data_IF_866820574647
#
_entry.id   IF_866820574647
#
_cell.length_a   1.000
_cell.length_b   1.000
_cell.length_c   1.000
_cell.angle_alpha   90.00
_cell.angle_beta   90.00
_cell.angle_gamma   90.00
#
_symmetry.space_group_name_H-M   'P 1'
#
loop_
_entity.id
_entity.type
_entity.pdbx_description
1 polymer ?
#
# COMPACT_ATOMS: atom_id res chain seq x y z
N UNK A 1 -32.56 16.61 -62.61
CA UNK A 1 -31.64 15.16 -61.99
C UNK A 1 -30.95 14.26 -62.59
N UNK A 2 -29.89 14.06 -62.06
CA UNK A 2 -28.77 12.83 -62.71
C UNK A 2 -29.31 11.74 -62.79
N UNK A 3 -29.08 11.11 -64.33
CA UNK A 3 -29.55 10.05 -64.61
C UNK A 3 -29.13 8.79 -64.12
N UNK A 4 -29.54 7.43 -64.51
CA UNK A 4 -28.51 6.41 -63.79
C UNK A 4 -27.20 6.48 -64.28
N UNK A 5 -27.58 6.91 -65.88
CA UNK A 5 -25.98 6.62 -66.36
C UNK A 5 -25.12 7.04 -66.19
N UNK A 6 -25.17 8.72 -65.10
CA UNK A 6 -24.30 9.96 -64.88
C UNK A 6 -23.96 9.41 -63.59
N UNK A 7 -24.11 8.38 -63.08
CA UNK A 7 -23.41 7.33 -61.88
C UNK A 7 -22.15 6.49 -62.15
N UNK A 8 -22.24 6.31 -63.12
CA UNK A 8 -21.72 5.52 -63.84
C UNK A 8 -19.94 6.26 -63.83
N UNK A 9 -18.70 5.22 -63.74
CA UNK A 9 -17.65 5.96 -64.21
C UNK A 9 -17.26 6.29 -65.76
N UNK A 10 -16.57 7.25 -65.72
CA UNK A 10 -16.06 7.86 -67.35
C UNK A 10 -15.63 7.24 -67.81
N UNK A 11 -14.49 6.09 -67.31
CA UNK A 11 -13.95 4.91 -68.11
C UNK A 11 -13.67 3.24 -67.21
N UNK A 12 -13.49 2.38 -68.00
CA UNK A 12 -13.12 1.26 -67.53
C UNK A 12 -11.86 1.10 -66.42
N UNK A 13 -10.60 2.02 -66.49
CA UNK A 13 -9.94 2.61 -66.15
C UNK A 13 -10.35 2.85 -64.67
N UNK A 14 -11.56 3.70 -64.61
CA UNK A 14 -11.32 4.34 -63.30
C UNK A 14 -12.14 3.43 -62.32
N UNK A 15 -13.16 2.47 -62.80
CA UNK A 15 -13.63 1.04 -61.98
C UNK A 15 -12.64 0.42 -61.51
N UNK A 16 -11.52 -0.13 -62.49
CA UNK A 16 -10.14 -0.86 -62.36
C UNK A 16 -9.80 -1.14 -61.19
N UNK A 17 -9.45 0.99 -61.23
CA UNK A 17 -8.52 1.48 -60.17
C UNK A 17 -9.63 1.67 -58.79
N UNK A 18 -10.58 1.51 -58.55
CA UNK A 18 -11.67 1.50 -57.32
C UNK A 18 -11.76 0.28 -56.81
N UNK A 19 -11.84 -0.62 -57.61
CA UNK A 19 -11.67 -2.13 -57.71
C UNK A 19 -10.28 -2.40 -57.06
N UNK A 20 -9.58 -2.27 -57.09
CA UNK A 20 -7.93 -2.56 -57.12
C UNK A 20 -7.32 -2.03 -55.54
N UNK A 21 -8.60 -0.35 -55.33
CA UNK A 21 -8.11 -0.06 -54.15
C UNK A 21 -8.90 -0.75 -52.95
N UNK A 22 -10.40 -1.25 -53.65
CA UNK A 22 -11.53 -2.08 -52.37
C UNK A 22 -10.35 -3.08 -52.16
N UNK A 23 -9.88 -3.74 -53.00
CA UNK A 23 -9.31 -5.16 -52.94
C UNK A 23 -8.22 -5.00 -52.18
N UNK A 24 -7.57 -4.06 -51.66
CA UNK A 24 -6.24 -3.61 -50.86
C UNK A 24 -6.77 -3.00 -49.51
N UNK A 25 -7.69 -2.71 -49.39
CA UNK A 25 -8.40 -2.17 -48.13
C UNK A 25 -8.76 -3.77 -47.29
N UNK A 26 -9.45 -4.58 -48.37
CA UNK A 26 -10.33 -5.61 -47.72
C UNK A 26 -8.91 -6.36 -47.64
N UNK A 27 -7.72 -6.85 -48.41
CA UNK A 27 -6.83 -7.31 -47.72
C UNK A 27 -6.17 -6.72 -46.53
N UNK A 28 -6.09 -5.77 -46.11
CA UNK A 28 -5.73 -5.28 -45.10
C UNK A 28 -6.47 -5.07 -43.78
N UNK A 29 -8.11 -5.13 -44.00
CA UNK A 29 -9.23 -5.65 -43.05
C UNK A 29 -8.62 -6.84 -42.78
N UNK A 30 -8.81 -7.83 -43.44
CA UNK A 30 -8.61 -8.94 -43.30
C UNK A 30 -7.36 -9.32 -42.78
N UNK A 31 -6.33 -8.54 -42.96
CA UNK A 31 -4.81 -8.80 -42.20
C UNK A 31 -4.96 -8.34 -40.61
N UNK A 32 -5.56 -7.08 -40.56
CA UNK A 32 -6.28 -7.14 -39.36
C UNK A 32 -7.54 -7.98 -38.47
N UNK A 33 -8.03 -8.70 -38.93
CA UNK A 33 -8.64 -10.04 -38.44
C UNK A 33 -8.54 -11.37 -37.98
N UNK A 34 -6.79 -10.90 -38.34
CA UNK A 34 -5.42 -12.54 -37.60
C UNK A 34 -5.00 -12.40 -36.72
N UNK A 35 -5.69 -11.14 -35.61
CA UNK A 35 -5.15 -11.15 -34.59
C UNK A 35 -5.33 -12.02 -33.52
N UNK A 36 -5.98 -13.41 -33.93
CA UNK A 36 -6.22 -14.34 -33.43
C UNK A 36 -5.25 -15.24 -32.57
N UNK A 37 -4.05 -15.40 -33.54
CA UNK A 37 -2.66 -15.99 -33.24
C UNK A 37 -1.85 -15.02 -33.60
N UNK A 38 -1.66 -13.56 -33.35
CA UNK A 38 -0.34 -12.71 -33.92
C UNK A 38 -0.01 -13.10 -32.07
N UNK A 39 1.71 -12.96 -32.94
CA UNK A 39 2.89 -13.00 -32.17
C UNK A 39 3.54 -11.17 -32.16
N UNK A 40 3.83 -11.23 -30.70
CA UNK A 40 4.41 -9.59 -30.68
C UNK A 40 5.78 -9.67 -30.82
N UNK A 41 6.30 -9.08 -31.90
CA UNK A 41 7.89 -8.75 -31.94
C UNK A 41 8.38 -7.77 -31.14
N UNK A 42 9.45 -7.99 -32.07
CA UNK A 42 10.69 -6.99 -30.81
C UNK A 42 10.45 -5.58 -30.30
N UNK A 43 9.51 -4.83 -31.70
CA UNK A 43 8.63 -3.56 -31.73
C UNK A 43 7.29 -3.49 -30.69
N UNK A 44 7.01 -4.43 -30.10
CA UNK A 44 5.93 -4.37 -28.90
C UNK A 44 4.69 -3.78 -29.59
N UNK A 45 3.82 -4.23 -28.80
CA UNK A 45 2.35 -3.43 -28.99
C UNK A 45 2.24 -1.98 -28.15
N UNK A 46 1.61 -0.93 -28.94
CA UNK A 46 1.52 0.29 -27.96
C UNK A 46 0.17 0.77 -28.34
N UNK A 47 -0.58 1.05 -27.21
CA UNK A 47 -1.81 1.32 -27.00
C UNK A 47 -1.91 2.81 -26.36
N UNK A 48 -2.83 3.44 -27.26
CA UNK A 48 -2.32 5.10 -27.25
C UNK A 48 -4.29 5.58 -27.28
N UNK A 49 -4.08 6.92 -26.65
CA UNK A 49 -5.46 7.48 -27.09
C UNK A 49 -6.49 6.72 -26.13
N UNK A 50 -6.49 6.68 -24.85
CA UNK A 50 -7.54 5.99 -23.93
C UNK A 50 -7.98 4.62 -24.30
N UNK A 51 -6.78 3.55 -25.34
CA UNK A 51 -7.86 1.93 -25.25
C UNK A 51 -7.11 1.50 -24.22
N UNK A 52 -7.26 0.63 -24.11
CA UNK A 52 -7.10 -0.75 -23.43
C UNK A 52 -6.48 -1.96 -23.62
N UNK A 53 -6.42 -2.96 -22.86
CA UNK A 53 -6.08 -4.56 -23.30
C UNK A 53 -6.87 -4.92 -22.05
N UNK A 54 -7.96 -6.06 -22.30
CA UNK A 54 -8.61 -6.87 -21.76
C UNK A 54 -8.96 -8.53 -22.21
N UNK A 55 -9.03 -9.05 -20.99
CA UNK A 55 -9.39 -10.59 -20.97
C UNK A 55 -10.84 -10.82 -20.39
N UNK A 56 -11.33 -11.32 -21.15
CA UNK A 56 -12.80 -11.90 -20.74
C UNK A 56 -12.92 -13.52 -20.78
N UNK A 57 -13.45 -13.76 -19.85
CA UNK A 57 -13.61 -15.41 -19.44
C UNK A 57 -15.03 -16.04 -20.42
N UNK A 58 -14.98 -17.11 -21.30
CA UNK A 58 -16.10 -17.66 -21.84
C UNK A 58 -17.08 -16.92 -21.39
N UNK A 59 -17.47 -17.17 -20.25
CA UNK A 59 -18.74 -16.68 -19.61
C UNK A 59 -18.70 -15.23 -19.77
N UNK A 60 -17.85 -14.10 -20.26
CA UNK A 60 -18.15 -12.90 -20.30
C UNK A 60 -18.00 -12.22 -18.88
N UNK A 61 -17.24 -12.82 -18.01
CA UNK A 61 -16.40 -12.61 -17.20
C UNK A 61 -15.11 -11.81 -17.24
N UNK A 62 -14.82 -10.27 -16.99
CA UNK A 62 -13.72 -9.40 -16.94
C UNK A 62 -12.57 -9.63 -16.04
N UNK A 63 -11.80 -10.53 -16.21
CA UNK A 63 -10.76 -11.02 -15.51
C UNK A 63 -9.35 -10.43 -15.33
N UNK A 64 -9.43 -9.58 -16.83
CA UNK A 64 -7.74 -8.00 -16.47
C UNK A 64 -8.20 -7.36 -17.43
N UNK A 65 -8.19 -6.18 -16.86
CA UNK A 65 -8.27 -4.69 -17.82
C UNK A 65 -6.96 -3.90 -17.77
N UNK A 66 -6.33 -3.66 -18.36
CA UNK A 66 -5.09 -2.37 -18.31
C UNK A 66 -5.93 -1.20 -19.41
N UNK A 67 -4.93 -0.26 -18.98
CA UNK A 67 -5.54 1.18 -19.45
C UNK A 67 -6.52 2.39 -19.08
N UNK A 68 -7.12 2.91 -20.03
CA UNK A 68 -8.10 3.56 -19.52
C UNK A 68 -9.72 2.82 -18.70
N UNK A 69 -9.31 2.69 -18.15
CA UNK A 69 -10.89 1.64 -17.51
C UNK A 69 -11.60 3.25 -16.60
N UNK A 70 -13.15 2.71 -17.49
CA UNK A 70 -13.90 3.32 -16.98
C UNK A 70 -15.06 2.79 -15.86
N UNK A 71 -15.31 3.29 -14.72
CA UNK A 71 -16.17 2.39 -13.44
C UNK A 71 -16.11 3.60 -12.62
N UNK A 72 -17.15 4.19 -12.00
CA UNK A 72 -17.96 4.57 -11.46
C UNK A 72 -17.58 4.66 -9.81
N UNK A 73 -16.23 4.00 -9.31
CA UNK A 73 -15.77 3.62 -8.40
C UNK A 73 -14.76 4.46 -8.37
N UNK A 74 -14.11 4.80 -9.58
CA UNK A 74 -12.52 5.23 -9.56
C UNK A 74 -12.05 6.03 -10.62
N UNK A 75 -13.47 6.39 -11.39
CA UNK A 75 -13.18 7.55 -12.34
C UNK A 75 -12.72 8.85 -12.03
N UNK A 76 -12.07 9.90 -12.33
CA UNK A 76 -11.60 11.00 -11.93
C UNK A 76 -12.55 11.90 -11.51
N UNK A 77 -12.52 12.91 -10.73
CA UNK A 77 -13.36 13.67 -10.33
C UNK A 77 -13.94 14.19 -11.37
N UNK A 78 -14.00 14.68 -12.52
CA UNK A 78 -13.97 15.12 -14.15
C UNK A 78 -15.21 14.01 -14.80
N UNK A 79 -14.65 12.63 -14.47
CA UNK A 79 -16.05 11.41 -15.02
C UNK A 79 -15.10 10.63 -15.88
N UNK A 80 -13.90 11.32 -16.35
CA UNK A 80 -13.28 10.41 -17.63
C UNK A 80 -12.56 9.19 -16.71
N UNK A 81 -12.13 8.60 -18.00
CA UNK A 81 -11.55 7.61 -17.45
C UNK A 81 -10.24 7.58 -16.76
N UNK A 82 -10.02 6.34 -15.78
CA UNK A 82 -8.45 6.45 -15.13
C UNK A 82 -7.50 5.43 -15.76
N UNK A 83 -6.18 5.53 -16.00
CA UNK A 83 -5.63 4.88 -16.50
C UNK A 83 -5.17 3.60 -15.34
N UNK A 84 -5.46 2.78 -15.69
CA UNK A 84 -5.43 1.39 -14.68
C UNK A 84 -5.33 0.34 -14.77
N UNK A 85 -4.40 -0.59 -13.77
CA UNK A 85 -4.32 -1.88 -13.79
C UNK A 85 -5.59 -2.64 -12.73
N UNK A 86 -5.84 -3.81 -13.66
CA UNK A 86 -7.38 -4.28 -12.74
C UNK A 86 -6.97 -5.74 -13.25
N UNK A 87 -7.04 -6.58 -11.51
CA UNK A 87 -7.24 -8.23 -12.06
C UNK A 87 -8.51 -8.77 -10.93
N UNK A 88 -9.03 -9.71 -11.28
CA UNK A 88 -10.25 -10.08 -11.00
C UNK A 88 -10.45 -11.81 -11.08
N UNK A 89 -10.14 -12.03 -10.18
CA UNK A 89 -10.44 -14.33 -10.14
C UNK A 89 -11.96 -14.58 -11.03
N UNK A 90 -12.15 -15.46 -11.50
CA UNK A 90 -13.31 -16.15 -12.38
C UNK A 90 -15.07 -15.27 -11.63
N UNK A 91 -14.76 -15.56 -10.35
CA UNK A 91 -15.81 -14.96 -9.68
C UNK A 91 -16.63 -13.96 -9.83
N UNK A 92 -15.00 -13.08 -10.43
CA UNK A 92 -15.73 -11.95 -10.06
C UNK A 92 -14.93 -10.69 -9.29
N UNK A 93 -14.76 -11.44 -8.04
CA UNK A 93 -14.02 -10.41 -7.26
C UNK A 93 -12.08 -9.74 -7.75
N UNK A 94 -12.39 -9.17 -6.63
CA UNK A 94 -10.78 -8.20 -7.52
C UNK A 94 -9.46 -9.16 -6.18
N UNK A 95 -8.23 -9.21 -7.35
CA UNK A 95 -7.11 -9.88 -7.13
C UNK A 95 -5.96 -8.82 -6.66
N UNK A 96 -6.17 -8.20 -7.70
CA UNK A 96 -4.89 -6.79 -7.95
C UNK A 96 -5.56 -5.89 -8.22
N UNK A 97 -5.38 -4.52 -7.80
CA UNK A 97 -6.03 -3.07 -8.35
C UNK A 97 -4.80 -2.12 -8.24
N UNK A 98 -4.71 -1.34 -8.92
CA UNK A 98 -4.07 -0.23 -9.32
C UNK A 98 -4.51 0.94 -10.22
N UNK A 99 -5.01 1.44 -9.25
CA UNK A 99 -6.28 3.09 -9.28
C UNK A 99 -5.94 3.62 -8.13
N UNK A 100 -6.52 5.74 -8.31
CA UNK A 100 -7.24 5.84 -7.14
C UNK A 100 -8.67 6.12 -7.48
N UNK A 101 -8.52 7.18 -5.68
CA UNK A 101 -9.93 6.74 -4.88
C UNK A 101 -10.39 7.66 -6.20
N UNK A 102 -12.00 8.61 -6.01
CA UNK A 102 -12.75 9.39 -6.75
C UNK A 102 -11.95 10.91 -6.56
N UNK A 103 -11.67 11.24 -5.09
CA UNK A 103 -11.15 12.51 -4.43
C UNK A 103 -9.86 12.30 -4.50
N UNK A 104 -8.76 11.12 -4.87
CA UNK A 104 -7.43 11.27 -4.87
C UNK A 104 -7.08 11.00 -6.14
N UNK A 105 -5.88 11.90 -6.44
CA UNK A 105 -5.07 11.53 -7.57
C UNK A 105 -4.12 10.59 -7.69
N UNK A 106 -3.29 10.25 -6.71
CA UNK A 106 -2.48 9.36 -5.82
C UNK A 106 -2.80 7.58 -6.05
N UNK A 107 -2.35 7.05 -7.58
CA UNK A 107 -2.48 5.83 -7.73
C UNK A 107 -2.04 4.79 -6.50
N UNK A 108 -3.14 3.71 -6.09
CA UNK A 108 -2.18 2.73 -4.99
C UNK A 108 -2.42 1.85 -5.81
N UNK A 109 -1.35 0.56 -5.68
CA UNK A 109 -1.22 -0.67 -5.85
C UNK A 109 -2.32 -1.29 -4.76
N UNK A 110 -2.78 -2.32 -4.74
CA UNK A 110 -3.28 -2.74 -3.74
C UNK A 110 -3.67 -4.73 -4.00
N UNK A 111 -3.52 -5.53 -3.18
CA UNK A 111 -3.44 -7.12 -3.09
C UNK A 111 -5.07 -7.06 -1.78
N UNK A 112 -5.80 -7.88 -2.76
CA UNK A 112 -7.30 -8.01 -2.51
C UNK A 112 -7.68 -9.94 -1.83
N UNK A 113 -8.02 -9.72 -0.83
CA UNK A 113 -8.47 -11.30 0.16
C UNK A 113 -10.56 -11.61 -1.37
N UNK A 114 -11.10 -12.27 -0.93
CA UNK A 114 -12.23 -12.85 -1.54
C UNK A 114 -13.40 -11.28 -0.84
N UNK A 115 -13.10 -11.00 0.28
CA UNK A 115 -13.86 -10.23 1.15
C UNK A 115 -13.74 -9.15 0.31
N UNK A 116 -12.65 -8.80 -0.21
CA UNK A 116 -12.62 -7.46 -0.62
C UNK A 116 -11.95 -6.18 0.54
N UNK A 117 -10.90 -6.90 1.72
CA UNK A 117 -9.38 -6.32 2.22
C UNK A 117 -8.69 -6.36 1.30
N UNK A 118 -7.99 -5.07 1.40
CA UNK A 118 -6.52 -4.87 1.41
C UNK A 118 -6.03 -5.62 2.14
N UNK A 119 -5.07 -7.16 1.38
CA UNK A 119 -3.77 -8.26 2.24
C UNK A 119 -2.28 -7.44 2.20
N UNK A 120 -2.22 -6.34 1.20
CA UNK A 120 -0.88 -5.84 0.61
C UNK A 120 -1.22 -4.58 -0.25
N UNK A 121 -0.88 -3.38 0.36
CA UNK A 121 -1.04 -2.00 -0.31
C UNK A 121 0.23 -0.82 0.00
N UNK A 122 0.83 -0.55 -1.00
CA UNK A 122 1.66 0.85 -0.74
C UNK A 122 0.64 1.91 0.46
N UNK A 123 1.91 2.96 0.92
CA UNK A 123 0.84 3.68 1.85
C UNK A 123 1.32 5.05 0.63
N UNK A 124 0.35 5.08 0.24
CA UNK A 124 -0.17 6.51 -0.90
C UNK A 124 0.32 8.21 0.10
N UNK A 125 -0.16 8.22 1.03
CA UNK A 125 -0.33 9.14 1.84
C UNK A 125 1.19 9.87 2.60
N UNK A 126 1.79 8.81 3.17
CA UNK A 126 3.18 8.88 2.91
C UNK A 126 4.32 9.01 1.71
N UNK A 127 3.35 8.76 0.85
CA UNK A 127 4.82 8.31 -0.28
C UNK A 127 5.82 7.34 -0.46
N UNK A 128 5.38 6.62 0.81
CA UNK A 128 6.50 5.62 0.93
C UNK A 128 6.28 4.63 1.92
N UNK A 129 6.54 2.90 1.43
CA UNK A 129 6.81 1.87 2.19
C UNK A 129 5.54 0.97 1.76
N UNK A 130 4.55 0.46 2.55
CA UNK A 130 3.82 -0.35 2.98
C UNK A 130 2.69 0.26 3.90
N UNK A 131 1.79 -0.02 3.41
CA UNK A 131 0.21 0.52 3.94
C UNK A 131 -0.14 -0.95 5.05
N UNK A 132 -0.17 -1.82 4.28
CA UNK A 132 -0.41 -3.27 4.63
C UNK A 132 0.24 -4.24 4.27
N UNK A 133 0.48 -5.07 5.22
CA UNK A 133 -0.27 -5.64 6.33
C UNK A 133 0.85 -4.51 7.45
N UNK A 134 0.21 -4.90 8.83
CA UNK A 134 1.14 -4.34 9.83
C UNK A 134 1.88 -4.94 10.43
N UNK A 135 3.92 -4.27 10.38
CA UNK A 135 4.45 -5.28 10.52
C UNK A 135 5.12 -5.59 11.72
N UNK A 136 5.15 -7.02 12.69
CA UNK A 136 5.48 -6.11 14.22
C UNK A 136 6.80 -5.99 14.27
N UNK A 137 7.45 -5.63 15.28
CA UNK A 137 8.39 -4.99 16.33
C UNK A 137 9.18 -5.70 16.65
N UNK A 138 9.95 -6.42 16.70
CA UNK A 138 11.16 -7.52 17.31
C UNK A 138 11.54 -6.25 18.62
N UNK A 139 11.24 -6.05 19.94
CA UNK A 139 12.09 -5.79 21.06
C UNK A 139 12.26 -6.91 22.05
N UNK A 140 13.40 -6.66 22.48
CA UNK A 140 14.40 -7.51 23.75
C UNK A 140 14.52 -7.18 24.72
N UNK A 141 14.40 -7.50 26.38
CA UNK A 141 14.54 -7.19 27.40
C UNK A 141 16.05 -6.20 27.17
N UNK A 142 16.15 -4.99 28.13
CA UNK A 142 17.51 -4.29 27.99
C UNK A 142 17.85 -4.84 29.24
N UNK A 143 19.36 -5.37 29.28
CA UNK A 143 20.04 -6.23 30.54
C UNK A 143 19.84 -4.66 31.58
N UNK A 144 19.36 -5.53 32.71
CA UNK A 144 19.42 -4.80 33.89
C UNK A 144 20.42 -5.11 34.98
N UNK A 145 20.93 -6.13 35.01
CA UNK A 145 21.87 -6.96 35.65
C UNK A 145 21.35 -7.99 35.76
N UNK A 146 20.38 -8.44 34.65
CA UNK A 146 19.54 -10.13 35.14
C UNK A 146 18.71 -9.94 33.97
N UNK A 147 18.44 -11.35 33.35
CA UNK A 147 17.37 -11.52 32.38
C UNK A 147 16.16 -11.57 32.59
N UNK A 148 15.64 -10.41 33.30
CA UNK A 148 14.27 -10.59 33.85
C UNK A 148 13.14 -10.58 32.66
N UNK A 149 11.88 -10.94 32.43
CA UNK A 149 11.14 -11.11 31.65
C UNK A 149 10.17 -9.91 32.13
N UNK A 150 10.09 -9.22 33.41
CA UNK A 150 9.75 -7.87 33.40
C UNK A 150 10.67 -7.03 33.85
N UNK A 151 11.78 -6.57 32.92
CA UNK A 151 13.02 -5.41 32.96
C UNK A 151 12.29 -4.29 34.40
N UNK A 152 13.51 -4.06 34.90
CA UNK A 152 12.72 -3.39 36.24
C UNK A 152 14.16 -2.49 36.66
N UNK A 153 13.43 -0.94 37.10
CA UNK A 153 14.34 -0.43 37.48
C UNK A 153 14.14 0.67 38.74
N UNK A 154 14.98 0.72 39.89
CA UNK A 154 14.60 1.24 40.89
C UNK A 154 15.21 2.80 40.83
N UNK A 155 16.23 2.93 40.02
CA UNK A 155 16.81 4.31 39.49
C UNK A 155 16.35 5.67 39.54
N UNK A 156 16.62 6.64 40.10
CA UNK A 156 15.88 7.74 39.34
C UNK A 156 15.99 8.26 38.36
N UNK A 157 17.64 8.01 37.46
CA UNK A 157 18.38 7.89 36.26
C UNK A 157 17.71 7.20 35.18
N UNK A 158 17.23 7.68 33.91
CA UNK A 158 16.34 7.13 32.69
C UNK A 158 17.42 5.40 32.87
N UNK A 159 16.49 4.56 32.50
CA UNK A 159 17.02 3.03 32.61
C UNK A 159 17.03 2.71 31.22
N UNK A 160 17.17 1.88 30.01
CA UNK A 160 16.55 0.80 29.00
C UNK A 160 16.24 -0.14 29.66
N UNK A 161 14.88 -0.27 29.76
CA UNK A 161 13.90 -1.83 30.12
C UNK A 161 13.46 -2.64 28.65
N UNK A 162 13.00 -1.51 27.37
CA UNK A 162 13.52 -2.87 26.55
C UNK A 162 14.25 -1.70 25.15
N UNK A 163 14.71 -2.70 24.00
CA UNK A 163 15.79 -2.19 22.88
C UNK A 163 14.98 -3.03 22.03
N UNK A 164 14.88 -2.52 20.60
CA UNK A 164 14.76 -2.84 19.39
C UNK A 164 14.97 -2.30 18.61
N UNK A 165 15.36 -2.30 17.26
CA UNK A 165 16.27 -2.22 15.92
C UNK A 165 15.15 -2.93 14.89
N UNK A 166 14.61 -1.36 13.95
CA UNK A 166 13.59 -2.07 13.06
C UNK A 166 14.33 -1.47 11.62
N UNK A 167 14.19 -1.79 10.37
CA UNK A 167 14.35 -1.35 9.15
C UNK A 167 12.74 -0.67 8.94
N UNK A 168 12.90 0.56 8.49
CA UNK A 168 11.97 1.32 8.43
C UNK A 168 10.72 0.95 7.00
N UNK A 169 9.62 0.57 7.52
CA UNK A 169 8.98 0.13 6.08
C UNK A 169 7.70 0.52 5.73
N UNK A 170 7.02 1.42 6.74
CA UNK A 170 5.49 1.98 7.17
C UNK A 170 6.41 3.10 7.88
N UNK A 171 5.04 4.92 8.12
CA UNK A 171 5.62 5.51 8.28
C UNK A 171 5.66 5.82 9.65
N UNK A 172 4.59 5.14 10.13
CA UNK A 172 4.07 4.37 11.90
C UNK A 172 4.09 3.79 13.03
N UNK A 173 4.82 3.95 13.95
CA UNK A 173 5.17 3.19 15.24
C UNK A 173 4.37 2.97 16.19
N UNK A 174 3.56 2.41 16.65
CA UNK A 174 2.82 2.00 18.03
C UNK A 174 3.73 0.60 18.77
N UNK A 175 3.76 0.98 19.92
CA UNK A 175 4.46 0.18 21.36
C UNK A 175 3.68 -0.02 22.31
N UNK A 176 3.09 -1.12 22.72
CA UNK A 176 2.64 -1.08 23.89
C UNK A 176 2.95 -2.38 24.95
N UNK A 177 2.55 -1.36 26.05
CA UNK A 177 3.55 -2.06 27.21
C UNK A 177 2.58 -2.07 28.74
N UNK A 178 2.73 -2.66 29.02
CA UNK A 178 2.00 -2.54 30.63
C UNK A 178 3.03 -2.79 31.59
N UNK A 179 2.70 -1.65 32.49
CA UNK A 179 4.11 -1.10 33.39
C UNK A 179 3.46 -1.15 35.29
N UNK A 180 4.34 -0.78 35.84
CA UNK A 180 3.78 -0.44 37.41
C UNK A 180 4.87 -0.44 38.58
N UNK A 181 4.37 0.26 39.33
CA UNK A 181 5.22 0.46 40.61
C UNK A 181 4.86 -0.69 41.51
N UNK A 182 5.65 -1.24 41.96
CA UNK A 182 5.72 -2.44 42.49
C UNK A 182 5.26 -1.67 44.13
N UNK A 183 5.77 -0.52 44.76
CA UNK A 183 5.77 0.16 46.02
C UNK A 183 4.69 1.21 46.09
N UNK A 184 3.02 0.84 46.88
CA UNK A 184 2.38 2.33 47.21
C UNK A 184 3.36 3.57 47.61
N UNK A 185 2.33 4.25 46.57
CA UNK A 185 3.43 5.72 47.35
C UNK A 185 3.61 6.52 46.15
N UNK A 186 4.52 4.94 45.74
CA UNK A 186 5.58 5.53 44.58
C UNK A 186 5.46 6.19 42.95
N UNK A 187 6.16 6.95 42.51
CA UNK A 187 5.79 7.05 41.03
C UNK A 187 6.82 6.69 40.39
N UNK A 188 6.50 6.52 38.82
CA UNK A 188 7.45 6.45 38.04
C UNK A 188 7.08 6.87 36.56
N UNK A 189 7.96 6.83 35.45
CA UNK A 189 7.72 7.51 34.16
C UNK A 189 8.30 6.30 33.07
N UNK A 190 7.68 5.98 32.48
CA UNK A 190 7.77 5.17 31.36
C UNK A 190 7.97 6.17 29.72
N UNK A 191 9.22 6.10 29.04
CA UNK A 191 9.56 6.78 27.59
C UNK A 191 9.55 6.07 26.85
N UNK A 192 8.87 6.15 25.45
CA UNK A 192 9.01 6.00 24.15
C UNK A 192 10.38 6.58 23.79
N UNK A 193 11.62 6.28 23.38
CA UNK A 193 12.30 6.44 22.71
C UNK A 193 12.44 6.20 21.08
N UNK A 194 12.28 6.85 20.05
CA UNK A 194 12.94 6.73 18.46
C UNK A 194 13.75 7.06 17.89
N UNK A 195 14.87 6.60 17.65
CA UNK A 195 16.21 7.35 17.45
C UNK A 195 16.96 8.06 18.34
N UNK A 196 16.82 9.45 19.04
CA UNK A 196 17.40 9.76 19.72
C UNK A 196 16.56 10.93 20.54
N UNK A 197 15.00 10.85 20.43
CA UNK A 197 14.23 11.60 20.35
C UNK A 197 13.36 10.66 21.44
N UNK A 198 12.93 11.34 22.71
CA UNK A 198 11.65 10.82 23.63
C UNK A 198 10.68 11.05 22.28
N UNK A 199 9.66 10.14 22.10
CA UNK A 199 8.58 10.40 21.37
C UNK A 199 7.06 10.41 22.15
N UNK A 200 7.02 10.28 22.81
CA UNK A 200 5.88 10.38 24.42
C UNK A 200 6.43 9.95 25.60
N UNK A 201 5.92 10.05 26.41
CA UNK A 201 5.92 9.24 28.49
C UNK A 201 4.76 9.86 28.61
N UNK A 202 4.57 8.30 29.80
CA UNK A 202 3.58 8.45 31.01
C UNK A 202 4.27 8.31 31.89
N UNK A 203 3.24 8.94 32.93
CA UNK A 203 3.28 8.75 34.36
C UNK A 203 3.08 7.02 35.13
N UNK A 204 3.78 6.25 36.03
CA UNK A 204 3.46 5.30 36.35
C UNK A 204 2.85 5.07 37.93
N UNK A 205 1.90 4.33 38.28
CA UNK A 205 1.79 4.74 39.60
C UNK A 205 1.48 3.04 40.24
N UNK A 206 1.32 3.18 41.69
CA UNK A 206 1.29 1.60 42.21
C UNK A 206 -0.32 0.99 41.38
N UNK A 207 -0.14 0.44 40.58
CA UNK A 207 -1.25 -0.54 39.73
C UNK A 207 -0.34 -0.78 38.46
N UNK A 208 -0.73 -1.99 37.97
CA UNK A 208 -0.41 -2.41 36.83
C UNK A 208 -1.22 -2.06 35.52
N UNK A 209 -0.85 -0.81 34.91
CA UNK A 209 -2.02 -0.23 33.82
C UNK A 209 -1.00 -0.30 32.36
N UNK A 210 -1.80 -0.05 31.42
CA UNK A 210 -2.03 -0.51 29.75
C UNK A 210 -1.26 1.03 29.49
N UNK A 211 -0.26 0.85 28.46
CA UNK A 211 0.26 1.78 27.85
C UNK A 211 0.49 1.89 26.62
N UNK A 212 0.20 2.62 25.89
CA UNK A 212 0.07 2.72 24.44
C UNK A 212 0.30 3.92 24.02
N UNK A 213 2.18 3.92 23.18
CA UNK A 213 3.12 5.17 22.99
C UNK A 213 2.44 4.70 20.85
N UNK A 214 1.73 6.17 20.71
CA UNK A 214 1.82 6.31 19.45
C UNK A 214 0.45 6.60 18.89
N UNK A 215 -0.29 6.70 17.61
CA UNK A 215 0.71 6.14 16.41
C UNK A 215 2.08 7.45 16.33
N UNK A 216 3.34 6.93 16.61
CA UNK A 216 4.41 7.67 16.60
C UNK A 216 4.77 7.79 14.98
N UNK A 217 5.06 9.26 14.37
CA UNK A 217 5.76 9.54 13.86
C UNK A 217 7.19 9.27 12.78
N UNK A 218 7.41 8.23 11.63
CA UNK A 218 8.54 7.59 11.22
C UNK A 218 9.22 8.90 9.75
N UNK A 219 7.88 9.41 9.73
CA UNK A 219 8.77 9.89 8.40
C UNK A 219 9.67 10.40 7.86
N UNK A 220 10.66 11.21 9.11
CA UNK A 220 11.29 11.62 8.92
C UNK A 220 12.67 11.01 8.55
N UNK A 221 12.08 9.36 8.89
CA UNK A 221 13.53 8.26 8.66
C UNK A 221 13.39 7.87 7.03
N UNK A 222 14.33 7.70 5.98
CA UNK A 222 14.65 6.98 5.31
C UNK A 222 14.00 5.58 5.06
N UNK A 223 13.30 5.62 3.66
CA UNK A 223 12.70 4.07 3.71
C UNK A 223 14.07 3.04 4.20
N UNK A 224 13.84 1.74 4.55
CA UNK A 224 14.57 0.98 5.06
C UNK A 224 16.20 1.49 5.99
N UNK A 225 15.50 2.75 6.59
CA UNK A 225 16.56 2.93 7.46
C UNK A 225 16.62 2.60 8.85
N UNK A 226 17.89 1.85 9.10
CA UNK A 226 17.57 1.40 10.61
C UNK A 226 17.28 2.35 11.74
N UNK A 227 16.26 1.74 12.26
CA UNK A 227 15.86 3.13 13.65
C UNK A 227 15.84 1.98 14.88
N UNK A 228 16.64 2.92 15.80
CA UNK A 228 16.35 2.40 16.94
C UNK A 228 14.98 2.73 18.11
N UNK A 229 14.58 1.56 18.32
CA UNK A 229 13.51 2.11 19.20
C UNK A 229 13.86 1.49 20.75
N UNK A 230 13.62 2.11 21.71
CA UNK A 230 13.54 2.06 23.11
C UNK A 230 12.48 2.35 23.89
N UNK A 231 12.25 1.83 25.06
CA UNK A 231 11.51 2.34 26.40
C UNK A 231 12.48 2.23 27.50
N UNK A 232 12.55 3.71 28.08
CA UNK A 232 12.74 3.65 29.22
C UNK A 232 11.75 3.88 30.31
N UNK A 233 12.68 3.91 31.76
CA UNK A 233 12.04 3.50 32.85
C UNK A 233 12.82 4.43 33.39
N UNK A 234 12.15 5.32 34.92
CA UNK A 234 12.49 6.17 35.83
C UNK A 234 11.69 6.12 36.82
N UNK A 235 12.18 6.36 38.47
CA UNK A 235 11.42 6.58 39.12
C UNK A 235 11.43 8.00 39.87
N UNK A 236 10.31 8.28 39.66
CA UNK A 236 10.30 9.98 40.03
C UNK A 236 10.49 10.30 41.83
N UNK A 237 9.41 9.55 42.09
CA UNK A 237 9.03 9.82 43.77
C UNK A 237 8.98 8.14 44.13
N UNK A 238 9.01 8.64 45.91
CA UNK A 238 9.18 7.17 46.78
C UNK A 238 10.20 6.09 46.87
N UNK A 239 9.99 4.76 47.38
CA UNK A 239 11.04 4.39 47.31
C UNK A 239 10.40 2.93 46.65
N UNK A 240 11.03 2.08 45.70
CA UNK A 240 10.51 0.67 45.07
C UNK A 240 11.22 0.92 43.53
N UNK A 241 10.29 0.11 42.69
CA UNK A 241 10.91 -0.20 41.51
C UNK A 241 10.05 -0.42 40.64
N UNK A 242 10.18 0.25 39.18
CA UNK A 242 9.50 0.33 38.07
C UNK A 242 9.66 -0.95 37.11
N UNK A 243 8.22 -1.50 36.82
CA UNK A 243 8.04 -2.94 35.97
C UNK A 243 7.48 -2.61 34.59
N UNK A 244 8.34 -2.87 33.26
CA UNK A 244 7.34 -2.73 32.26
C UNK A 244 7.99 -4.06 31.64
N UNK A 245 7.01 -4.37 30.98
CA UNK A 245 6.43 -5.54 29.77
C UNK A 245 5.70 -5.06 28.95
N UNK A 246 6.75 -5.62 27.57
CA UNK A 246 6.46 -5.26 26.01
C UNK A 246 5.43 -5.94 26.05
N UNK A 247 4.23 -5.82 25.79
CA UNK A 247 2.95 -6.90 25.03
C UNK A 247 3.14 -6.62 23.70
N UNK A 248 3.04 -5.28 22.82
CA UNK A 248 2.97 -5.81 20.95
C UNK A 248 3.52 -4.20 21.04
N UNK A 249 4.23 -4.22 19.58
CA UNK A 249 5.12 -3.52 18.64
C UNK A 249 4.77 -3.61 17.58
N UNK A 250 5.05 -2.63 16.53
CA UNK A 250 3.82 -3.01 15.26
C UNK A 250 4.06 -1.75 14.71
N UNK A 251 4.52 -1.76 12.90
CA UNK A 251 4.22 -0.31 12.42
C UNK A 251 3.25 -0.48 11.99
N UNK A 252 2.63 1.30 11.54
CA UNK A 252 1.09 0.68 10.74
C UNK A 252 1.54 1.93 9.56
N UNK A 253 0.40 1.88 8.77
CA UNK A 253 0.36 3.19 7.60
C UNK A 253 0.31 4.63 8.09
N UNK A 254 0.50 5.55 7.18
CA UNK A 254 0.30 7.06 7.66
C UNK A 254 -1.78 7.24 7.85
#
# INVERSE_FOLDING_TARGET
MPTPASQLPPDATTLARRIAALEREVRELRAARRLEAATVGAGGMRVVNGGRLAMDTPPGVRVVDVGAIHDSRFDHPDGTPQQAIWMRREDGTDVFTCFAGIEDATQAWVLWDRQDNAVVADDTVSGTGLARPYLPVQMAPAYQGGWDYWPRTSSTAAQELWIGRIYKQQPRLVVVIRAAMDTSGATGVVDLIVGNTVANSFPVAFAADWFTFGPVDLTSYAHMQQVDVRVRGRRVTGTGTIRASLISAYTVQS
#
